data_IF_052269730668
#
_entry.id   IF_052269730668
#
_cell.length_a   1.000
_cell.length_b   1.000
_cell.length_c   1.000
_cell.angle_alpha   90.00
_cell.angle_beta   90.00
_cell.angle_gamma   90.00
#
_symmetry.space_group_name_H-M   'P 1'
#
loop_
_entity.id
_entity.type
_entity.pdbx_description
1 polymer ?
#
# COMPACT_ATOMS: atom_id res chain seq x y z
N UNK A 1 -14.40 18.34 -5.09
CA UNK A 1 -14.03 18.86 -3.62
C UNK A 1 -14.10 17.12 -3.17
N UNK A 2 -13.24 16.66 -2.99
CA UNK A 2 -13.76 14.86 -2.12
C UNK A 2 -12.96 15.66 -0.82
N UNK A 3 -13.95 14.58 -0.17
CA UNK A 3 -13.60 15.12 1.44
C UNK A 3 -12.84 14.26 1.50
N UNK A 4 -11.76 14.26 2.00
CA UNK A 4 -10.20 14.02 2.67
C UNK A 4 -11.43 13.06 3.77
N UNK A 5 -12.10 12.47 3.77
CA UNK A 5 -12.20 11.25 5.31
C UNK A 5 -10.99 11.06 5.68
N UNK A 6 -10.73 11.41 6.53
CA UNK A 6 -9.17 10.88 7.57
C UNK A 6 -9.91 9.46 8.13
N UNK A 7 -11.26 9.19 8.81
CA UNK A 7 -11.90 8.43 9.44
C UNK A 7 -11.67 7.05 8.93
N UNK A 8 -10.99 5.78 9.48
CA UNK A 8 -10.26 4.93 8.81
C UNK A 8 -11.67 3.95 8.22
N UNK A 9 -11.76 3.26 7.52
CA UNK A 9 -13.00 2.08 7.11
C UNK A 9 -13.13 1.03 8.60
N UNK A 10 -14.36 0.71 8.87
CA UNK A 10 -14.72 -0.10 9.70
C UNK A 10 -14.35 -1.10 10.08
N UNK A 11 -13.90 -1.63 8.86
CA UNK A 11 -13.33 -2.78 8.50
C UNK A 11 -11.86 -2.96 8.31
N UNK A 12 -11.34 -1.69 8.93
CA UNK A 12 -9.77 -1.56 8.60
C UNK A 12 -8.66 -2.63 9.39
N UNK A 13 -9.20 -3.07 10.62
CA UNK A 13 -8.49 -4.15 11.72
C UNK A 13 -8.62 -5.20 11.03
N UNK A 14 -9.54 -5.77 10.30
CA UNK A 14 -9.88 -6.79 9.92
C UNK A 14 -8.91 -6.79 8.49
N UNK A 15 -9.07 -6.06 7.67
CA UNK A 15 -8.44 -5.68 6.48
C UNK A 15 -6.51 -5.98 6.79
N UNK A 16 -6.56 -5.35 7.83
CA UNK A 16 -4.43 -5.93 8.43
C UNK A 16 -4.76 -6.87 9.20
N UNK A 17 -5.51 -7.60 9.18
CA UNK A 17 -5.33 -8.80 9.78
C UNK A 17 -5.04 -9.70 8.41
N UNK A 18 -6.10 -9.62 7.56
CA UNK A 18 -5.48 -10.14 6.28
C UNK A 18 -4.73 -10.45 5.92
N UNK A 19 -4.22 -8.99 5.72
CA UNK A 19 -2.65 -8.42 4.77
C UNK A 19 -1.89 -9.45 5.56
N UNK A 20 -1.63 -9.18 6.95
CA UNK A 20 -0.46 -9.34 7.98
C UNK A 20 -0.39 -11.35 7.51
N UNK A 21 -1.61 -12.22 7.88
CA UNK A 21 -1.73 -13.52 7.67
C UNK A 21 -0.96 -13.38 5.87
N UNK A 22 -1.50 -13.22 5.35
CA UNK A 22 -1.11 -13.17 3.69
C UNK A 22 0.47 -13.19 3.77
N UNK A 23 0.88 -12.18 4.00
CA UNK A 23 2.62 -11.84 3.72
C UNK A 23 3.12 -12.81 4.77
N UNK A 24 2.81 -13.29 6.29
CA UNK A 24 3.48 -14.26 6.78
C UNK A 24 3.14 -15.78 6.12
N UNK A 25 1.93 -16.17 5.25
CA UNK A 25 2.05 -17.26 4.43
C UNK A 25 2.92 -17.35 2.92
N UNK A 26 3.17 -15.90 2.73
CA UNK A 26 4.41 -16.14 0.97
C UNK A 26 5.06 -15.90 1.68
N UNK A 27 5.83 -15.61 2.95
CA UNK A 27 7.24 -16.03 3.84
C UNK A 27 7.24 -17.46 2.92
N UNK A 28 6.51 -17.99 4.44
CA UNK A 28 6.68 -19.47 4.25
C UNK A 28 6.69 -20.44 2.65
N UNK A 29 5.69 -20.30 1.67
CA UNK A 29 5.83 -20.12 -0.11
C UNK A 29 7.62 -19.84 -0.40
N UNK A 30 8.06 -18.95 0.00
CA UNK A 30 9.02 -18.00 -0.65
C UNK A 30 10.37 -19.19 0.09
N UNK A 31 10.13 -19.47 1.47
CA UNK A 31 11.63 -20.23 2.19
C UNK A 31 11.09 -21.71 1.22
N UNK A 32 10.06 -22.64 1.16
CA UNK A 32 9.58 -23.57 -0.13
C UNK A 32 10.25 -23.61 -1.65
N UNK A 33 10.99 -22.33 -2.02
CA UNK A 33 10.95 -22.47 -3.67
C UNK A 33 9.80 -21.51 -4.56
N UNK A 34 9.29 -21.22 -4.29
CA UNK A 34 7.92 -20.80 -4.50
C UNK A 34 7.91 -19.41 -5.13
N UNK A 35 8.44 -18.29 -6.63
CA UNK A 35 8.55 -17.13 -6.81
C UNK A 35 6.76 -16.65 -6.23
N UNK A 36 6.57 -15.61 -5.63
CA UNK A 36 5.61 -15.01 -5.65
C UNK A 36 6.16 -13.67 -5.01
N UNK A 37 5.72 -12.29 -6.17
CA UNK A 37 6.07 -11.34 -5.96
C UNK A 37 4.93 -10.40 -4.48
N UNK A 38 5.58 -10.11 -2.94
CA UNK A 38 4.59 -9.43 -2.51
C UNK A 38 4.32 -8.13 -3.45
N UNK A 39 5.59 -7.34 -3.93
CA UNK A 39 4.97 -6.42 -4.80
C UNK A 39 4.18 -6.13 -5.60
N UNK A 40 4.15 -7.58 -6.47
CA UNK A 40 2.77 -7.20 -7.21
C UNK A 40 1.08 -7.82 -6.75
N UNK A 41 1.58 -8.40 -5.74
CA UNK A 41 0.11 -8.75 -4.64
C UNK A 41 -0.20 -7.42 -4.41
N UNK A 42 0.68 -6.72 -3.70
CA UNK A 42 0.47 -6.01 -2.64
C UNK A 42 -0.26 -4.22 -3.68
N UNK A 43 0.63 -4.16 -4.45
CA UNK A 43 -0.35 -3.39 -5.94
C UNK A 43 -1.59 -3.60 -6.30
N UNK A 44 -1.62 -4.86 -6.35
CA UNK A 44 -3.39 -5.78 -7.02
C UNK A 44 -3.93 -5.43 -6.08
N UNK A 45 -3.92 -5.51 -4.90
CA UNK A 45 -4.91 -5.64 -3.29
C UNK A 45 -4.96 -4.18 -2.59
N UNK A 46 -4.17 -3.19 -2.92
CA UNK A 46 -4.39 -1.74 -2.42
C UNK A 46 -5.34 -1.35 -3.74
N UNK A 47 -4.94 -1.35 -5.10
CA UNK A 47 -5.59 -0.90 -6.37
C UNK A 47 -7.22 -1.42 -5.85
N UNK A 48 -7.29 -2.93 -5.64
CA UNK A 48 -8.97 -3.15 -5.08
C UNK A 48 -9.74 -2.76 -4.04
N UNK A 49 -8.46 -2.51 -3.16
CA UNK A 49 -9.40 -1.80 -1.68
C UNK A 49 -9.58 0.08 -2.12
N UNK A 50 -9.30 0.31 -2.84
CA UNK A 50 -8.85 1.58 -3.30
C UNK A 50 -10.16 2.11 -4.61
N UNK A 51 -10.46 0.93 -5.35
CA UNK A 51 -12.04 0.71 -5.97
C UNK A 51 -12.95 0.77 -5.06
N UNK A 52 -12.44 0.28 -3.87
CA UNK A 52 -14.08 0.20 -2.91
C UNK A 52 -13.85 1.06 -2.11
N UNK A 53 -13.41 2.38 -2.38
CA UNK A 53 -13.81 3.53 -1.01
C UNK A 53 -12.92 3.36 -0.56
N UNK A 54 -11.30 3.10 -0.49
CA UNK A 54 -10.03 3.52 0.69
C UNK A 54 -9.62 4.06 0.05
N UNK A 55 -9.13 5.51 0.68
CA UNK A 55 -8.81 6.34 0.11
C UNK A 55 -6.76 5.99 0.03
N UNK A 56 -6.07 7.54 -0.71
CA UNK A 56 -4.56 6.26 -0.64
C UNK A 56 -3.83 6.77 0.84
N UNK A 57 -4.94 8.00 1.77
CA UNK A 57 -4.34 7.79 3.11
C UNK A 57 -4.90 6.43 4.03
N UNK A 58 -6.03 5.92 3.88
CA UNK A 58 -6.32 4.83 4.38
C UNK A 58 -5.44 3.45 3.86
N UNK A 59 -4.56 3.66 2.63
CA UNK A 59 -3.82 2.68 2.10
C UNK A 59 -2.15 3.02 2.70
N UNK A 60 -1.64 4.30 2.72
CA UNK A 60 -1.01 4.80 3.23
C UNK A 60 -0.74 4.46 4.94
N UNK A 61 -1.78 4.21 5.60
CA UNK A 61 -2.01 4.08 7.46
C UNK A 61 -1.91 2.80 7.25
N UNK A 62 -2.43 1.37 6.26
CA UNK A 62 -2.22 0.15 6.61
C UNK A 62 -1.22 -0.42 6.39
N UNK A 63 -0.25 0.21 5.66
CA UNK A 63 0.95 0.20 5.17
C UNK A 63 2.06 0.50 6.29
N UNK A 64 1.79 1.73 6.88
CA UNK A 64 2.72 2.15 7.55
C UNK A 64 2.37 0.95 9.08
N UNK A 65 1.20 1.38 9.87
CA UNK A 65 0.84 0.29 10.41
C UNK A 65 1.14 -1.18 10.78
N UNK A 66 1.34 -1.66 9.22
CA UNK A 66 1.68 -3.03 9.07
C UNK A 66 3.27 -3.16 9.70
N UNK A 67 4.03 -2.03 8.86
CA UNK A 67 5.86 -1.99 9.10
C UNK A 67 5.93 -1.85 10.78
N UNK A 68 5.00 -0.64 11.18
CA UNK A 68 5.40 -0.34 12.99
C UNK A 68 5.27 -1.79 13.69
N UNK A 69 3.94 -2.45 14.08
CA UNK A 69 3.45 -3.09 14.29
C UNK A 69 3.43 -4.88 14.22
N UNK A 70 4.18 -5.21 13.24
CA UNK A 70 4.33 -6.36 13.18
C UNK A 70 5.24 -7.60 13.09
N UNK A 71 6.14 -7.29 14.45
CA UNK A 71 7.56 -7.82 14.75
C UNK A 71 7.74 -9.72 13.83
N UNK A 72 6.98 -10.42 13.63
CA UNK A 72 6.88 -11.18 12.82
C UNK A 72 7.34 -11.43 11.37
N UNK A 73 6.95 -10.19 10.73
CA UNK A 73 7.35 -10.26 9.21
C UNK A 73 8.77 -10.20 9.29
N UNK A 74 9.29 -11.23 8.03
CA UNK A 74 10.52 -11.43 7.64
C UNK A 74 10.94 -9.58 7.25
N UNK A 75 12.64 -9.62 7.32
CA UNK A 75 13.46 -8.36 6.71
C UNK A 75 13.02 -8.22 5.64
N UNK A 76 12.81 -9.16 4.52
CA UNK A 76 12.99 -8.47 3.23
C UNK A 76 11.06 -8.46 2.46
N UNK A 77 10.34 -8.74 3.74
CA UNK A 77 8.84 -8.36 3.57
C UNK A 77 8.56 -6.92 3.98
N UNK A 78 9.65 -6.56 4.98
CA UNK A 78 9.76 -5.23 5.36
C UNK A 78 10.15 -4.32 4.44
N UNK A 79 11.20 -5.02 3.58
CA UNK A 79 11.82 -4.05 2.64
C UNK A 79 11.32 -3.89 1.45
N UNK A 80 9.88 -4.95 1.14
CA UNK A 80 9.17 -4.61 0.07
C UNK A 80 8.06 -3.85 0.24
N UNK A 81 7.61 -3.92 1.73
CA UNK A 81 6.50 -2.85 2.10
C UNK A 81 7.21 -1.31 2.24
N UNK A 82 8.57 -0.89 2.12
CA UNK A 82 8.88 0.44 2.74
C UNK A 82 9.24 0.35 0.62
N UNK A 83 9.30 0.03 0.29
CA UNK A 83 9.98 0.32 -1.01
C UNK A 83 8.64 1.03 -1.84
N UNK A 84 7.19 0.19 -1.32
CA UNK A 84 5.98 0.29 -1.93
C UNK A 84 5.53 1.37 -0.90
N UNK A 85 5.66 1.85 0.13
CA UNK A 85 5.35 3.13 0.56
C UNK A 85 6.22 3.91 0.15
N UNK A 86 7.55 4.34 -0.39
CA UNK A 86 8.18 4.59 -1.19
C UNK A 86 7.63 5.37 -2.08
N UNK A 87 7.05 4.33 -2.64
CA UNK A 87 6.18 4.75 -4.39
C UNK A 87 5.01 4.90 -3.98
N UNK A 88 3.88 5.15 -3.34
CA UNK A 88 3.05 5.56 -2.40
C UNK A 88 2.97 6.59 -2.64
N UNK A 89 4.07 7.21 -1.68
CA UNK A 89 4.37 8.55 -1.42
C UNK A 89 4.89 9.47 -2.17
N UNK A 90 5.65 8.84 -3.41
CA UNK A 90 5.81 9.67 -5.21
C UNK A 90 7.54 10.14 -4.44
N UNK A 91 7.91 9.20 -3.44
CA UNK A 91 9.60 9.26 -3.74
C UNK A 91 10.16 8.45 -4.07
N UNK A 92 10.04 8.70 -5.44
CA UNK A 92 10.58 7.25 -6.47
C UNK A 92 10.28 8.16 -8.22
N UNK A 93 10.77 7.48 -9.18
CA UNK A 93 10.93 8.00 -10.26
C UNK A 93 9.08 8.31 -11.36
N UNK A 94 9.13 9.20 -11.55
CA UNK A 94 8.17 9.35 -12.05
C UNK A 94 6.84 7.65 -12.78
N UNK A 95 7.30 6.66 -13.17
CA UNK A 95 7.34 5.89 -13.72
C UNK A 95 7.22 4.70 -12.22
N UNK A 96 7.43 4.80 -11.36
CA UNK A 96 7.59 4.13 -10.42
C UNK A 96 6.29 4.38 -9.19
N UNK A 97 5.82 5.70 -9.77
CA UNK A 97 4.47 6.14 -8.03
C UNK A 97 3.28 4.86 -8.63
N UNK A 98 2.88 4.91 -7.56
CA UNK A 98 1.34 3.63 -7.38
C UNK A 98 0.42 4.57 -7.85
N UNK A 99 -0.15 3.79 -8.99
CA UNK A 99 -1.55 4.19 -9.20
C UNK A 99 -2.65 3.85 -8.53
N UNK A 100 -3.29 4.30 -8.07
CA UNK A 100 -4.92 4.00 -6.84
C UNK A 100 -6.17 3.86 -8.33
N UNK A 101 -7.25 3.56 -8.00
CA UNK A 101 -8.18 3.50 -8.78
C UNK A 101 -8.87 5.14 -9.07
N UNK A 102 -8.89 5.73 -7.66
CA UNK A 102 -9.32 7.20 -7.89
C UNK A 102 -8.01 8.03 -7.93
N UNK A 103 -7.00 7.83 -8.31
CA UNK A 103 -5.92 8.68 -8.54
C UNK A 103 -6.35 9.39 -10.48
N UNK A 104 -5.32 10.67 -10.75
CA UNK A 104 -5.00 11.41 -11.63
C UNK A 104 -4.86 10.20 -12.99
N UNK A 105 -5.21 10.11 -14.12
CA UNK A 105 -4.68 9.48 -15.11
C UNK A 105 -3.87 9.91 -15.78
N UNK A 106 -3.58 11.04 -16.04
CA UNK A 106 -1.79 11.58 -16.06
C UNK A 106 -0.63 11.74 -15.30
N UNK A 107 0.37 11.19 -15.66
CA UNK A 107 1.26 10.73 -14.89
C UNK A 107 1.75 11.76 -14.21
N UNK A 108 1.81 13.01 -14.67
CA UNK A 108 2.48 14.15 -13.75
C UNK A 108 1.46 14.68 -13.27
N UNK A 109 0.63 14.77 -13.44
CA UNK A 109 -0.50 14.58 -12.29
C UNK A 109 -0.80 14.26 -11.39
N UNK A 110 -0.37 12.75 -11.19
CA UNK A 110 -0.57 12.02 -10.25
C UNK A 110 0.71 12.22 -9.81
N UNK A 111 2.34 12.19 -9.98
CA UNK A 111 3.37 12.65 -9.22
C UNK A 111 3.51 13.81 -8.33
N UNK A 112 2.54 15.08 -9.53
CA UNK A 112 2.09 16.47 -8.51
C UNK A 112 0.95 15.92 -7.37
N UNK A 113 0.36 15.39 -7.55
CA UNK A 113 -0.89 14.81 -6.46
C UNK A 113 -0.65 14.37 -5.13
N UNK A 114 0.70 13.36 -5.89
CA UNK A 114 0.99 12.15 -4.90
C UNK A 114 2.44 13.02 -3.61
N UNK A 115 3.44 13.73 -4.46
CA UNK A 115 4.08 14.48 -4.21
C UNK A 115 3.88 15.98 -3.35
N UNK A 116 2.69 16.30 -3.41
CA UNK A 116 2.06 17.46 -2.90
C UNK A 116 2.10 17.29 -1.23
N UNK A 117 1.73 15.80 -1.25
CA UNK A 117 1.00 15.06 0.24
C UNK A 117 -0.12 15.52 0.62
N UNK A 118 -1.05 16.48 -0.46
CA UNK A 118 -2.38 16.89 0.38
C UNK A 118 -3.44 15.72 0.39
N UNK A 119 -2.97 14.36 0.12
CA UNK A 119 -3.65 12.95 0.31
C UNK A 119 -3.94 12.66 1.87
N UNK A 120 -2.18 13.61 2.59
CA UNK A 120 -2.40 12.82 4.24
C UNK A 120 -3.72 13.64 4.87
N UNK A 121 -4.17 14.88 4.25
CA UNK A 121 -4.44 16.44 5.03
C UNK A 121 -6.20 16.10 5.24
#
# INVERSE_FOLDING_TARGET
METNNKTLPENYNQIKQDMVLHLLNTERSIEEGESNSIFGWLKSFMYHLSSNGWTRFHIYTLILDTIENTSKLDEDIITDLIEYETALTGFCAPECTIRLANDPDDINDLNNYVGSGIWKE
#
